data_IF_105982426030
#
_entry.id   IF_105982426030
#
_cell.length_a   1.000
_cell.length_b   1.000
_cell.length_c   1.000
_cell.angle_alpha   90.00
_cell.angle_beta   90.00
_cell.angle_gamma   90.00
#
_symmetry.space_group_name_H-M   'P 1'
#
loop_
_entity.id
_entity.type
_entity.pdbx_description
1 polymer ?
#
# COMPACT_ATOMS: atom_id res chain seq x y z
N UNK A 1 -17.60 8.66 -14.82
CA UNK A 1 -16.32 8.10 -15.10
C UNK A 1 -15.81 7.56 -14.04
N UNK A 2 -15.60 5.89 -13.49
CA UNK A 2 -14.87 5.36 -12.45
C UNK A 2 -13.34 5.33 -12.43
N UNK A 3 -12.90 5.57 -11.15
CA UNK A 3 -11.44 5.70 -11.42
C UNK A 3 -10.97 3.82 -10.37
N UNK A 4 -9.97 3.80 -11.07
CA UNK A 4 -9.57 2.32 -10.90
C UNK A 4 -7.92 2.30 -10.57
N UNK A 5 -7.50 1.85 -9.30
CA UNK A 5 -5.47 1.68 -9.53
C UNK A 5 -5.46 0.20 -10.48
N UNK A 6 -4.25 0.81 -11.45
CA UNK A 6 -4.01 -0.50 -11.77
C UNK A 6 -2.42 -0.19 -11.25
N UNK A 7 -2.24 -1.47 -11.33
CA UNK A 7 -0.15 -1.75 -10.61
C UNK A 7 0.12 -3.17 -11.53
N UNK A 8 1.68 -2.10 -11.88
CA UNK A 8 2.06 -2.89 -13.17
C UNK A 8 3.62 -3.38 -13.29
N UNK A 9 3.76 -4.89 -13.41
CA UNK A 9 5.20 -5.03 -13.85
C UNK A 9 5.67 -4.13 -14.98
N UNK A 10 6.42 -3.53 -15.40
CA UNK A 10 7.44 -2.97 -16.67
C UNK A 10 8.15 -2.86 -16.98
N UNK A 11 9.39 -2.98 -18.05
CA UNK A 11 10.27 -2.88 -18.16
C UNK A 11 10.86 -1.21 -17.52
N UNK A 12 12.02 -1.19 -17.18
CA UNK A 12 12.38 -0.13 -16.13
C UNK A 12 13.41 1.16 -17.46
N UNK A 13 12.59 1.37 -18.93
CA UNK A 13 13.71 1.55 -20.32
C UNK A 13 12.61 3.08 -20.55
N UNK A 14 13.27 4.10 -21.27
CA UNK A 14 12.57 5.51 -21.93
C UNK A 14 11.68 4.39 -22.35
N UNK A 15 10.69 5.31 -22.53
CA UNK A 15 9.24 5.28 -23.56
C UNK A 15 8.40 4.17 -23.30
N UNK A 16 8.56 2.92 -21.90
CA UNK A 16 7.78 2.25 -21.46
C UNK A 16 6.39 2.83 -20.83
N UNK A 17 6.62 3.48 -20.20
CA UNK A 17 5.01 4.38 -19.41
C UNK A 17 4.42 4.53 -20.75
N UNK A 18 5.21 5.53 -21.52
CA UNK A 18 4.21 6.26 -22.85
C UNK A 18 3.55 5.43 -23.63
N UNK A 19 3.90 4.08 -23.77
CA UNK A 19 3.25 3.08 -24.54
C UNK A 19 2.19 2.71 -23.79
N UNK A 20 2.35 2.31 -22.23
CA UNK A 20 1.06 1.76 -21.37
C UNK A 20 -0.02 2.92 -21.36
N UNK A 21 0.65 4.11 -21.39
CA UNK A 21 -0.51 5.41 -21.26
C UNK A 21 -1.55 5.57 -22.61
N UNK A 22 -0.39 5.36 -23.91
CA UNK A 22 -1.38 5.01 -25.07
C UNK A 22 -2.14 3.54 -25.02
N UNK A 23 -1.60 2.32 -24.31
CA UNK A 23 -2.95 1.14 -24.75
C UNK A 23 -4.06 1.58 -23.85
N UNK A 24 -4.04 2.53 -22.66
CA UNK A 24 -4.90 2.82 -21.93
C UNK A 24 -5.42 3.79 -22.62
N UNK A 25 -5.48 4.48 -23.08
CA UNK A 25 -6.30 5.63 -24.51
C UNK A 25 -7.04 4.39 -24.97
N UNK A 26 -6.42 3.73 -25.91
CA UNK A 26 -6.86 2.61 -26.83
C UNK A 26 -7.93 2.03 -26.07
N UNK A 27 -8.25 1.98 -24.75
CA UNK A 27 -9.20 1.16 -23.16
C UNK A 27 -10.24 2.63 -22.89
N UNK A 28 -9.95 3.82 -24.12
CA UNK A 28 -10.78 4.55 -23.19
C UNK A 28 -10.62 5.71 -22.22
N UNK A 29 -9.49 4.98 -21.30
CA UNK A 29 -8.82 5.33 -20.27
C UNK A 29 -8.03 6.66 -20.09
N UNK A 30 -8.30 7.41 -19.03
CA UNK A 30 -7.76 8.64 -19.13
C UNK A 30 -6.62 8.21 -17.41
N UNK A 31 -5.33 8.63 -18.08
CA UNK A 31 -4.13 8.62 -16.70
C UNK A 31 -4.35 9.59 -15.96
N UNK A 32 -4.55 9.84 -14.72
CA UNK A 32 -5.25 10.34 -13.98
C UNK A 32 -4.24 10.89 -12.85
N UNK A 33 -3.25 9.78 -12.39
CA UNK A 33 -2.44 9.64 -11.34
C UNK A 33 -1.05 8.51 -11.73
N UNK A 34 0.30 8.92 -11.24
CA UNK A 34 1.26 7.95 -11.57
C UNK A 34 2.01 7.85 -10.40
N UNK A 35 2.11 6.78 -9.76
CA UNK A 35 3.34 6.50 -8.33
C UNK A 35 4.47 5.64 -9.55
N UNK A 36 5.64 5.52 -9.02
CA UNK A 36 6.69 4.24 -8.64
C UNK A 36 6.38 3.88 -7.51
N UNK A 37 6.12 2.66 -7.31
CA UNK A 37 6.29 1.89 -6.13
C UNK A 37 7.57 1.66 -6.02
N UNK A 38 8.58 0.94 -6.98
CA UNK A 38 9.45 0.04 -6.90
C UNK A 38 10.29 0.19 -8.03
N UNK A 39 11.89 0.29 -8.42
CA UNK A 39 12.75 0.09 -9.37
C UNK A 39 13.62 -1.15 -8.68
N UNK A 40 13.80 -1.69 -10.02
CA UNK A 40 15.23 -2.88 -9.40
C UNK A 40 15.28 -3.84 -10.60
N UNK A 41 16.75 -4.32 -10.66
CA UNK A 41 16.85 -5.08 -11.83
C UNK A 41 16.40 -5.13 -13.22
N UNK A 42 16.53 -3.73 -13.99
CA UNK A 42 15.81 -3.36 -15.12
C UNK A 42 14.22 -3.24 -15.08
N UNK A 43 13.38 -4.01 -14.06
CA UNK A 43 11.72 -3.13 -14.02
C UNK A 43 11.84 -2.54 -12.80
N UNK A 44 10.11 -1.68 -13.20
CA UNK A 44 9.63 -0.99 -12.17
C UNK A 44 8.26 -1.93 -12.07
N UNK A 45 7.50 -1.27 -10.63
CA UNK A 45 6.39 -1.74 -10.45
C UNK A 45 5.97 -0.40 -10.23
N UNK A 46 4.78 0.47 -10.96
CA UNK A 46 3.83 1.43 -11.24
C UNK A 46 2.75 0.79 -11.15
N UNK A 47 1.95 2.07 -10.05
CA UNK A 47 0.47 1.91 -9.78
C UNK A 47 -0.09 3.37 -10.26
N UNK A 48 -0.29 3.11 -11.37
CA UNK A 48 -1.63 4.14 -12.19
C UNK A 48 -2.76 4.41 -12.16
N UNK A 49 -3.74 5.55 -11.81
CA UNK A 49 -4.59 5.91 -11.00
C UNK A 49 -4.99 6.11 -12.69
N UNK A 50 -6.47 5.18 -13.19
CA UNK A 50 -7.01 5.23 -14.38
C UNK A 50 -8.14 5.63 -14.76
N UNK A 51 -8.72 6.46 -15.01
CA UNK A 51 -10.60 7.11 -14.96
C UNK A 51 -10.95 6.38 -16.59
N UNK A 52 -11.71 5.64 -16.17
CA UNK A 52 -12.83 4.86 -16.99
C UNK A 52 -14.21 5.24 -17.48
N UNK A 53 -14.62 5.45 -18.75
CA UNK A 53 -16.01 5.52 -18.75
C UNK A 53 -16.60 5.10 -18.25
N UNK A 54 -17.75 5.35 -17.83
CA UNK A 54 -19.47 4.58 -17.40
C UNK A 54 -20.51 5.02 -18.34
N UNK A 55 -21.39 3.84 -18.37
CA UNK A 55 -22.05 3.77 -19.32
C UNK A 55 -23.39 2.55 -18.72
N UNK A 56 -24.29 2.84 -18.34
CA UNK A 56 -25.47 2.39 -18.32
C UNK A 56 -26.32 3.26 -17.64
N UNK A 57 -27.54 2.30 -17.81
CA UNK A 57 -29.25 3.06 -17.76
C UNK A 57 -30.17 2.32 -16.17
N UNK A 58 -29.03 1.37 -15.49
CA UNK A 58 -29.69 0.13 -14.89
C UNK A 58 -28.10 -0.27 -14.07
N UNK A 59 -28.07 -0.57 -12.63
CA UNK A 59 -27.29 -1.00 -11.74
C UNK A 59 -26.44 -2.08 -12.40
N UNK A 60 -27.83 -3.02 -13.43
CA UNK A 60 -27.02 -3.98 -13.74
C UNK A 60 -26.04 -3.85 -15.52
N UNK A 61 -26.87 -3.09 -15.97
CA UNK A 61 -25.96 -2.77 -17.07
C UNK A 61 -24.17 -1.68 -16.38
N UNK A 62 -24.55 -1.04 -15.66
CA UNK A 62 -23.19 -0.33 -14.96
C UNK A 62 -22.37 -1.16 -14.70
N UNK A 63 -22.34 -2.33 -13.20
CA UNK A 63 -21.56 -3.76 -13.57
C UNK A 63 -21.24 -4.29 -14.63
N UNK A 64 -22.26 -5.11 -15.49
CA UNK A 64 -21.49 -5.10 -16.74
C UNK A 64 -20.52 -4.48 -17.70
N UNK A 65 -20.93 -3.29 -18.06
CA UNK A 65 -20.03 -2.44 -18.46
C UNK A 65 -18.89 -2.14 -17.81
N UNK A 66 -18.65 -2.11 -16.45
CA UNK A 66 -17.49 -2.17 -15.29
C UNK A 66 -16.83 -3.15 -16.13
N UNK A 67 -16.89 -4.32 -16.03
CA UNK A 67 -16.35 -5.49 -16.10
C UNK A 67 -15.48 -5.61 -17.73
N UNK A 68 -16.48 -5.15 -18.62
CA UNK A 68 -15.94 -4.71 -20.14
C UNK A 68 -14.83 -4.06 -20.24
N UNK A 69 -15.08 -2.66 -19.66
CA UNK A 69 -14.10 -1.77 -19.38
C UNK A 69 -12.62 -2.18 -18.88
N UNK A 70 -12.61 -2.85 -18.12
CA UNK A 70 -11.54 -3.59 -16.99
C UNK A 70 -11.20 -4.69 -17.95
N UNK A 71 -11.41 -5.42 -18.67
CA UNK A 71 -11.18 -6.37 -19.38
C UNK A 71 -10.59 -5.96 -20.71
N UNK A 72 -10.89 -5.04 -21.34
CA UNK A 72 -10.45 -4.37 -22.62
C UNK A 72 -8.89 -3.60 -21.91
N UNK A 73 -9.13 -2.92 -20.78
CA UNK A 73 -8.21 -2.07 -20.44
C UNK A 73 -7.01 -3.10 -19.89
N UNK A 74 -7.39 -4.23 -19.04
CA UNK A 74 -6.02 -5.38 -18.78
C UNK A 74 -5.35 -5.91 -20.53
N UNK A 75 -6.52 -5.90 -21.52
CA UNK A 75 -6.01 -6.82 -22.78
C UNK A 75 -5.45 -5.68 -23.46
N UNK A 76 -5.46 -4.15 -23.63
CA UNK A 76 -4.69 -3.31 -24.32
C UNK A 76 -3.35 -3.04 -23.28
N UNK A 77 -3.64 -3.35 -22.20
CA UNK A 77 -2.18 -3.07 -21.42
C UNK A 77 -1.27 -4.52 -21.75
N UNK A 78 -1.95 -5.32 -21.64
CA UNK A 78 -0.88 -6.45 -21.89
C UNK A 78 -0.20 -6.83 -23.23
N UNK A 79 -0.47 -6.30 -23.73
CA UNK A 79 0.01 -6.13 -25.60
C UNK A 79 1.24 -5.13 -25.97
N UNK A 80 1.25 -4.76 -24.21
CA UNK A 80 2.77 -3.83 -24.22
C UNK A 80 3.72 -4.24 -23.85
N UNK A 81 4.69 -5.17 -24.72
CA UNK A 81 6.11 -5.99 -24.59
C UNK A 81 6.58 -5.58 -23.53
N UNK A 82 6.60 -6.84 -22.30
CA UNK A 82 7.26 -6.90 -20.83
C UNK A 82 6.20 -6.15 -19.90
N UNK A 83 5.18 -5.70 -20.18
CA UNK A 83 4.47 -5.03 -19.24
C UNK A 83 3.53 -6.38 -18.81
N UNK A 84 3.04 -6.49 -17.57
CA UNK A 84 2.13 -7.40 -17.01
C UNK A 84 1.36 -6.94 -15.70
N UNK A 85 0.18 -6.82 -15.72
CA UNK A 85 -1.00 -6.37 -14.94
C UNK A 85 -0.41 -7.11 -13.59
N UNK A 86 -0.68 -6.63 -12.79
CA UNK A 86 -1.01 -7.21 -11.15
C UNK A 86 -1.26 -7.50 -10.45
N UNK A 87 -2.68 -5.80 -10.67
CA UNK A 87 -3.58 -6.09 -9.25
C UNK A 87 -4.43 -5.00 -10.61
N UNK A 88 -6.00 -4.88 -10.36
CA UNK A 88 -6.84 -3.82 -11.25
C UNK A 88 -7.79 -3.90 -10.27
N UNK A 89 -7.97 -3.04 -9.26
CA UNK A 89 -9.41 -2.44 -8.49
C UNK A 89 -10.06 -1.16 -8.43
N UNK A 90 -11.16 -0.62 -7.90
CA UNK A 90 -12.02 0.28 -8.05
C UNK A 90 -11.46 0.66 -7.17
N UNK A 91 -11.32 2.22 -7.05
CA UNK A 91 -11.21 3.03 -5.74
C UNK A 91 -11.44 4.70 -5.91
N UNK A 92 -12.13 5.23 -4.83
CA UNK A 92 -12.86 6.63 -4.94
C UNK A 92 -12.48 7.83 -5.73
N UNK A 93 -13.08 8.39 -6.61
CA UNK A 93 -12.87 8.80 -7.48
C UNK A 93 -12.15 10.49 -6.84
N UNK A 94 -12.12 10.87 -5.35
CA UNK A 94 -11.08 11.49 -4.69
C UNK A 94 -9.79 10.92 -3.69
N UNK A 95 -9.42 9.43 -4.65
CA UNK A 95 -8.38 9.19 -3.87
C UNK A 95 -7.29 10.38 -4.03
N UNK A 96 -6.49 10.66 -2.51
CA UNK A 96 -5.58 10.96 -2.88
C UNK A 96 -4.25 10.63 -2.51
N UNK A 97 -3.01 11.27 -3.47
CA UNK A 97 -2.00 10.88 -3.77
C UNK A 97 -1.54 10.28 -2.62
N UNK A 98 -0.34 9.11 -2.71
CA UNK A 98 0.06 8.11 -1.26
C UNK A 98 0.48 8.78 -0.54
N UNK A 99 1.64 10.33 -1.03
CA UNK A 99 2.02 10.70 -0.33
C UNK A 99 1.75 11.96 0.62
N UNK A 100 0.36 12.29 -0.38
CA UNK A 100 -0.46 13.43 0.75
C UNK A 100 -1.30 12.50 1.35
N UNK A 101 -1.39 11.13 1.05
CA UNK A 101 -2.55 10.62 2.44
C UNK A 101 -1.09 10.12 3.28
N UNK A 102 -0.28 10.25 3.28
CA UNK A 102 0.59 9.57 4.21
C UNK A 102 0.98 10.76 5.41
N UNK A 103 1.27 11.92 4.88
CA UNK A 103 1.44 13.24 5.55
C UNK A 103 -0.06 13.81 6.42
N UNK A 104 -1.50 12.91 5.38
CA UNK A 104 -2.59 13.75 6.58
C UNK A 104 -3.15 12.69 7.68
N UNK A 105 -2.39 11.06 7.28
CA UNK A 105 -2.72 10.15 8.30
C UNK A 105 -1.39 10.61 9.38
N UNK A 106 -0.49 10.95 9.24
CA UNK A 106 0.78 11.25 10.49
C UNK A 106 0.05 12.96 11.49
N UNK A 107 -0.66 13.64 10.33
CA UNK A 107 -1.52 14.74 11.04
C UNK A 107 -2.15 14.50 11.98
N UNK A 108 -2.81 13.41 11.63
CA UNK A 108 -4.51 12.96 12.24
C UNK A 108 -3.87 12.00 13.33
N UNK A 109 -2.96 11.05 13.41
CA UNK A 109 -1.98 10.76 14.67
C UNK A 109 -1.65 11.57 15.87
N UNK A 110 -1.25 13.02 15.13
CA UNK A 110 -0.52 14.08 16.22
C UNK A 110 -2.30 14.80 16.72
N UNK A 111 -3.35 14.45 16.44
CA UNK A 111 -4.07 15.52 16.73
C UNK A 111 -5.07 14.13 17.55
N UNK A 112 -4.83 13.37 17.07
CA UNK A 112 -5.55 12.51 18.30
C UNK A 112 -5.01 12.42 19.99
N UNK A 113 -5.58 12.42 20.88
CA UNK A 113 -5.34 12.75 22.63
C UNK A 113 -4.62 11.78 22.61
N UNK A 114 -3.27 11.75 23.41
CA UNK A 114 -1.99 11.27 23.63
C UNK A 114 -2.94 9.77 24.33
N UNK A 115 -3.57 9.49 25.01
CA UNK A 115 -3.86 8.30 25.62
C UNK A 115 -4.58 7.15 24.21
N UNK A 116 -4.95 7.55 23.41
CA UNK A 116 -5.82 7.22 22.08
C UNK A 116 -4.56 6.74 20.96
N UNK A 117 -3.74 7.33 21.13
CA UNK A 117 -2.54 7.96 19.64
C UNK A 117 -2.08 6.38 19.12
N UNK A 118 -2.07 5.51 20.34
CA UNK A 118 -1.08 4.08 19.59
C UNK A 118 -2.35 2.96 18.99
N UNK A 119 -3.96 2.79 19.43
CA UNK A 119 -4.89 2.37 19.16
C UNK A 119 -5.05 3.18 17.73
N UNK A 120 -5.26 5.00 17.48
CA UNK A 120 -5.72 5.87 16.39
C UNK A 120 -4.65 5.02 15.43
N UNK A 121 -2.85 5.50 15.63
CA UNK A 121 -2.22 4.71 15.16
C UNK A 121 -2.28 3.32 14.13
N UNK A 122 -2.81 2.30 14.95
CA UNK A 122 -3.12 1.20 13.92
C UNK A 122 -3.95 1.51 12.92
N UNK A 123 -5.39 2.12 13.44
CA UNK A 123 -6.54 2.24 12.54
C UNK A 123 -6.12 3.27 11.06
N UNK A 124 -5.45 4.19 11.75
CA UNK A 124 -5.26 4.79 10.17
C UNK A 124 -3.68 4.38 9.50
N UNK A 125 -2.93 3.39 9.93
CA UNK A 125 -1.98 3.12 9.05
C UNK A 125 -2.12 2.14 8.45
N UNK A 126 -3.04 1.41 8.89
CA UNK A 126 -3.91 0.01 8.36
C UNK A 126 -4.89 0.88 7.07
N UNK A 127 -5.71 1.73 7.16
CA UNK A 127 -6.26 1.82 6.60
C UNK A 127 -5.21 2.81 4.90
N UNK A 128 -4.49 3.56 5.67
CA UNK A 128 -3.59 4.61 4.48
C UNK A 128 -3.09 3.19 3.93
N UNK A 129 -2.29 2.11 4.28
CA UNK A 129 -1.70 0.94 3.61
C UNK A 129 -3.06 -0.29 3.00
N UNK A 130 -3.92 0.05 2.85
CA UNK A 130 -4.82 -0.97 2.60
C UNK A 130 -4.73 -2.56 3.23
N UNK A 131 -4.22 -2.45 4.39
CA UNK A 131 -4.01 -3.47 5.23
C UNK A 131 -5.35 -4.34 5.34
N UNK A 132 -5.24 -5.64 5.80
CA UNK A 132 -5.98 -6.49 6.29
C UNK A 132 -5.73 -6.00 8.20
N UNK A 133 -4.85 -6.07 8.66
CA UNK A 133 -4.76 -5.70 9.85
C UNK A 133 -3.15 -5.02 10.03
N UNK A 134 -3.38 -4.65 11.21
CA UNK A 134 -2.04 -3.93 11.79
C UNK A 134 -2.20 -3.69 13.69
N UNK A 135 -0.62 -3.93 14.41
CA UNK A 135 -0.19 -3.94 15.03
C UNK A 135 0.77 -3.00 16.13
N UNK A 136 0.65 -2.75 16.92
CA UNK A 136 1.64 -2.33 17.82
C UNK A 136 2.82 -3.04 19.24
N UNK A 137 3.41 -3.71 19.07
CA UNK A 137 4.22 -4.85 19.42
C UNK A 137 5.62 -4.71 20.01
N UNK A 138 5.46 -4.32 21.87
CA UNK A 138 6.32 -3.95 22.79
C UNK A 138 8.03 -5.07 22.31
N UNK A 139 9.11 -4.93 22.38
CA UNK A 139 9.76 -5.96 22.07
C UNK A 139 9.62 -6.61 24.04
N UNK A 140 9.91 -7.97 23.87
CA UNK A 140 9.56 -8.56 24.70
C UNK A 140 8.30 -9.20 25.53
N UNK A 141 7.14 -8.66 24.81
CA UNK A 141 5.80 -8.48 25.62
C UNK A 141 5.11 -9.85 25.17
N UNK A 142 3.88 -10.20 26.20
CA UNK A 142 3.11 -10.76 25.91
C UNK A 142 1.63 -10.49 25.58
N UNK A 143 1.59 -9.13 25.23
CA UNK A 143 0.45 -8.86 24.70
C UNK A 143 0.74 -7.64 23.70
N UNK A 144 0.12 -7.21 22.39
CA UNK A 144 0.25 -5.61 21.91
C UNK A 144 -0.14 -4.75 22.71
N UNK A 145 0.23 -3.38 22.59
CA UNK A 145 0.09 -2.39 22.55
C UNK A 145 -1.39 -1.83 21.96
N UNK A 146 -1.87 -2.20 20.67
CA UNK A 146 -2.59 -1.83 19.94
C UNK A 146 -3.09 -3.03 19.12
N UNK A 147 -4.06 -3.24 18.57
CA UNK A 147 -4.54 -4.08 17.64
C UNK A 147 -5.32 -3.29 16.50
N UNK A 148 -5.65 -3.58 15.47
CA UNK A 148 -6.48 -3.13 14.17
C UNK A 148 -7.11 -4.33 13.08
N UNK A 149 -8.24 -4.60 13.12
CA UNK A 149 -8.30 -5.98 11.97
C UNK A 149 -7.86 -7.20 12.51
N UNK A 150 -8.12 -8.07 11.66
CA UNK A 150 -7.38 -9.67 11.79
C UNK A 150 -6.46 -10.25 12.09
N UNK A 151 -5.67 -9.64 12.96
CA UNK A 151 -4.51 -9.89 13.74
C UNK A 151 -3.81 -11.44 13.76
N UNK A 152 -3.09 -11.66 13.17
CA UNK A 152 -2.32 -12.99 13.54
C UNK A 152 -1.98 -13.31 14.97
N UNK A 153 -1.67 -14.74 15.42
CA UNK A 153 -1.91 -15.10 16.52
C UNK A 153 -0.25 -14.08 17.08
N UNK A 154 0.11 -13.81 18.17
CA UNK A 154 0.57 -13.14 18.88
C UNK A 154 2.10 -13.95 18.81
N UNK A 155 2.06 -15.08 19.53
CA UNK A 155 3.46 -15.44 19.09
C UNK A 155 3.88 -15.75 17.61
N UNK A 156 2.92 -15.56 16.92
CA UNK A 156 3.57 -15.66 14.87
C UNK A 156 4.40 -14.14 15.13
N UNK A 157 3.52 -13.08 15.60
CA UNK A 157 4.21 -12.00 15.19
C UNK A 157 5.44 -11.82 15.93
N UNK A 158 5.85 -12.06 17.36
CA UNK A 158 6.99 -12.13 17.99
C UNK A 158 8.18 -13.04 17.40
N UNK A 159 7.60 -14.23 16.99
CA UNK A 159 9.03 -15.23 15.95
C UNK A 159 8.93 -14.26 14.72
N UNK A 160 8.58 -13.80 13.89
CA UNK A 160 8.87 -13.08 12.99
C UNK A 160 9.70 -11.69 13.42
N UNK A 161 9.25 -11.02 14.18
CA UNK A 161 10.12 -9.62 14.58
C UNK A 161 11.51 -10.30 15.25
N UNK A 162 11.50 -11.45 16.17
CA UNK A 162 12.98 -12.22 16.47
C UNK A 162 13.42 -12.31 15.74
N UNK A 163 12.79 -13.03 14.48
CA UNK A 163 13.80 -13.78 13.59
C UNK A 163 14.51 -12.46 12.74
N UNK A 164 13.73 -10.94 12.13
CA UNK A 164 14.14 -10.32 11.79
C UNK A 164 15.32 -9.48 12.43
N UNK A 165 15.32 -9.32 13.48
CA UNK A 165 15.77 -8.55 14.50
C UNK A 165 17.81 -8.91 14.62
N UNK A 166 17.91 -9.70 13.65
CA UNK A 166 18.86 -10.79 14.08
C UNK A 166 19.66 -10.66 12.45
N UNK A 167 18.74 -9.74 11.73
CA UNK A 167 19.42 -9.59 10.20
C UNK A 167 19.81 -8.61 10.26
N UNK A 168 21.19 -7.91 9.28
CA UNK A 168 21.32 -6.78 9.18
C UNK A 168 20.54 -5.98 8.52
N UNK A 169 20.33 -4.57 8.63
CA UNK A 169 19.17 -3.84 8.28
C UNK A 169 18.96 -3.53 6.58
N UNK A 170 20.06 -4.06 5.72
CA UNK A 170 19.88 -4.40 4.36
C UNK A 170 19.13 -5.75 4.16
N UNK A 171 19.11 -6.74 5.19
CA UNK A 171 18.79 -7.69 4.94
C UNK A 171 17.48 -7.96 5.86
N UNK A 172 17.18 -7.14 6.11
CA UNK A 172 15.73 -7.33 6.64
C UNK A 172 14.37 -7.47 6.00
N UNK A 173 14.58 -6.51 5.13
CA UNK A 173 13.72 -6.15 4.10
C UNK A 173 13.31 -7.00 2.99
N UNK A 174 14.65 -7.77 2.63
CA UNK A 174 14.68 -9.02 1.81
C UNK A 174 14.07 -10.21 2.65
N UNK A 175 14.19 -10.26 3.55
CA UNK A 175 13.70 -11.57 4.49
C UNK A 175 12.34 -11.20 5.26
N UNK A 176 11.77 -10.18 4.89
CA UNK A 176 10.38 -9.98 5.14
C UNK A 176 9.50 -10.70 4.04
N UNK A 177 8.36 -11.36 4.55
CA UNK A 177 7.32 -12.00 3.63
C UNK A 177 6.65 -10.64 3.10
N UNK A 178 6.42 -10.62 1.65
CA UNK A 178 5.67 -10.18 1.00
C UNK A 178 4.18 -8.92 1.09
N UNK A 179 3.65 -10.14 1.91
CA UNK A 179 2.44 -9.60 2.21
C UNK A 179 2.00 -9.09 3.09
N UNK A 180 3.59 -8.55 4.28
CA UNK A 180 4.21 -8.25 5.63
C UNK A 180 4.66 -6.95 5.16
N UNK A 181 4.13 -5.97 6.21
CA UNK A 181 5.25 -4.74 6.50
C UNK A 181 5.50 -4.41 8.26
N UNK A 182 6.96 -3.76 8.68
CA UNK A 182 7.33 -3.37 9.77
C UNK A 182 7.76 -1.89 9.96
N UNK A 183 8.03 -1.49 10.70
CA UNK A 183 8.75 -0.67 11.13
C UNK A 183 9.27 -0.24 12.78
N UNK A 184 10.21 -0.41 13.44
CA UNK A 184 10.39 0.22 14.61
C UNK A 184 10.06 0.92 15.47
N UNK A 185 9.81 1.49 16.16
CA UNK A 185 9.35 2.22 17.33
C UNK A 185 9.78 2.75 18.21
N UNK A 186 11.75 3.02 17.97
CA UNK A 186 12.76 3.26 18.33
C UNK A 186 12.40 3.60 20.20
N UNK A 187 12.11 4.70 20.00
CA UNK A 187 11.84 5.52 21.50
C UNK A 187 10.80 4.76 22.01
N UNK A 188 9.87 3.98 22.07
CA UNK A 188 9.28 2.86 22.62
C UNK A 188 9.51 1.28 22.74
N UNK A 189 10.74 1.07 22.28
CA UNK A 189 11.22 -0.50 22.52
C UNK A 189 9.89 -0.96 21.73
N UNK A 190 9.29 -0.80 20.73
CA UNK A 190 8.23 -1.72 20.22
C UNK A 190 8.54 -1.55 18.61
N UNK A 191 7.70 -2.35 18.08
CA UNK A 191 7.43 -1.92 16.60
C UNK A 191 6.09 -2.15 15.94
N UNK A 192 5.59 -1.20 15.40
CA UNK A 192 4.39 -1.30 14.02
C UNK A 192 4.71 -2.83 13.42
N UNK A 193 3.58 -3.45 13.01
CA UNK A 193 3.63 -4.58 12.24
C UNK A 193 1.71 -4.45 11.44
N UNK A 194 2.22 -4.58 9.65
CA UNK A 194 0.87 -4.79 9.06
C UNK A 194 1.14 -5.67 8.13
N UNK A 195 -0.34 -6.59 7.70
CA UNK A 195 -0.38 -7.19 6.75
C UNK A 195 -1.70 -7.51 5.95
N UNK A 196 -1.24 -7.77 5.14
CA UNK A 196 -2.54 -8.12 3.99
C UNK A 196 -2.19 -9.24 2.92
N UNK A 197 -3.69 -9.60 2.64
CA UNK A 197 -3.48 -10.82 1.78
C UNK A 197 -3.35 -10.51 0.19
N UNK A 198 -3.94 -9.24 -0.05
CA UNK A 198 -4.09 -8.93 -1.21
C UNK A 198 -2.62 -7.67 -1.60
N UNK A 199 -1.87 -8.27 -2.96
CA UNK A 199 -0.76 -7.71 -3.03
C UNK A 199 0.39 -8.05 -1.88
N UNK A 200 1.59 -7.85 -3.04
CA UNK A 200 2.73 -7.32 -1.86
C UNK A 200 2.81 -5.73 -1.46
N UNK A 201 4.01 -5.73 -0.25
CA UNK A 201 4.10 -4.13 0.11
C UNK A 201 5.26 -3.57 -0.46
N UNK A 202 5.33 -3.17 -1.24
CA UNK A 202 6.03 -2.40 -2.13
C UNK A 202 7.36 -1.47 -1.32
N UNK A 203 8.75 -1.45 -1.89
CA UNK A 203 9.39 -0.36 -1.42
C UNK A 203 8.89 1.03 -0.77
N UNK A 204 7.88 1.72 -1.61
CA UNK A 204 7.50 3.17 -1.44
C UNK A 204 6.33 3.06 -0.26
N UNK A 205 5.76 1.91 -0.23
CA UNK A 205 4.68 1.48 1.11
C UNK A 205 5.72 1.13 2.17
N UNK A 206 6.76 0.38 2.26
CA UNK A 206 7.15 0.55 3.36
C UNK A 206 8.39 1.76 4.21
N UNK A 207 8.30 2.76 3.13
CA UNK A 207 9.38 3.56 3.22
C UNK A 207 8.34 4.43 3.85
N UNK A 208 6.70 5.43 3.51
CA UNK A 208 5.74 5.27 4.27
C UNK A 208 5.77 5.14 5.60
N UNK A 209 5.48 4.01 6.24
CA UNK A 209 5.23 3.30 7.08
C UNK A 209 6.59 3.63 7.71
N UNK A 210 7.71 3.44 7.67
CA UNK A 210 8.96 3.56 7.86
C UNK A 210 8.89 5.26 8.86
N UNK A 211 8.96 6.29 7.83
CA UNK A 211 8.77 7.63 8.44
C UNK A 211 7.51 8.03 9.50
N UNK A 212 5.98 7.11 9.04
CA UNK A 212 5.23 7.76 10.35
C UNK A 212 5.54 7.41 11.58
N UNK A 213 6.03 5.67 11.56
CA UNK A 213 6.69 5.19 12.55
C UNK A 213 7.77 6.34 13.34
N UNK A 214 8.70 6.22 13.14
CA UNK A 214 9.78 7.68 12.97
C UNK A 214 8.60 9.00 13.62
N UNK A 215 7.95 9.72 12.83
CA UNK A 215 6.69 10.18 13.55
C UNK A 215 6.66 9.67 14.87
N UNK A 216 5.46 9.09 15.11
CA UNK A 216 4.44 8.53 15.87
C UNK A 216 5.67 7.82 16.99
N UNK A 217 6.84 7.53 16.75
CA UNK A 217 8.04 7.15 17.91
C UNK A 217 8.17 8.58 18.92
N UNK A 218 8.75 9.35 17.93
CA UNK A 218 8.90 10.45 18.85
C UNK A 218 7.32 11.28 19.56
N UNK A 219 6.73 11.09 19.21
CA UNK A 219 4.92 11.66 19.83
C UNK A 219 5.18 11.20 20.78
N UNK A 220 5.12 9.89 21.08
CA UNK A 220 4.62 9.05 22.05
C UNK A 220 5.60 8.88 23.21
N UNK A 221 6.73 9.36 22.74
CA UNK A 221 7.96 9.24 23.84
C UNK A 221 8.52 10.86 24.28
N UNK A 222 7.84 11.71 24.00
CA UNK A 222 7.96 12.81 24.72
C UNK A 222 6.77 13.16 25.51
N UNK A 223 6.84 12.87 26.71
CA UNK A 223 5.67 12.48 27.65
C UNK A 223 6.23 12.43 28.89
#
# INVERSE_FOLDING_TARGET
>A
MQTYVLRLWLPDIPGTLGRVAAAIGQADGDVIGIEILERGAGMAIDELIVALPTHGSTPSDEERYEELNIEKLISCVSQVEGVAVEDVHRVAQDRPDQSVLALDTAARIMETPQDERTEATCELVRDMLEADWCTVVPNGAQSPLAVSGDVPDLPWVMAFLGGISHLASDAQHEHTPADVAWAPLDLLDAAIVVGRQRGAFRLRERQHLTLIARIVSSALAGS
#
